data_IF_962188548176
#
_entry.id   IF_962188548176
#
_cell.length_a   1.000
_cell.length_b   1.000
_cell.length_c   1.000
_cell.angle_alpha   90.00
_cell.angle_beta   90.00
_cell.angle_gamma   90.00
#
_symmetry.space_group_name_H-M   'P 1'
#
loop_
_entity.id
_entity.type
_entity.pdbx_description
1 polymer ?
2 non-polymer ?
3 non-polymer ?
4 water ?
#
# COMPACT_ATOMS: atom_id res chain seq x y z
N UNK A 2 -23.54 -9.29 -2.67
CA UNK A 2 -22.78 -8.05 -2.45
C UNK A 2 -23.57 -7.00 -1.68
N UNK A 3 -22.93 -6.43 -0.65
CA UNK A 3 -23.56 -5.47 0.25
C UNK A 3 -22.71 -4.20 0.41
N UNK A 4 -21.39 -4.31 0.33
CA UNK A 4 -20.50 -3.20 0.64
C UNK A 4 -19.48 -3.03 -0.48
N UNK A 5 -19.10 -1.79 -0.74
CA UNK A 5 -18.13 -1.48 -1.76
C UNK A 5 -16.89 -0.94 -1.05
N UNK A 6 -15.73 -1.49 -1.38
CA UNK A 6 -14.43 -1.04 -0.85
C UNK A 6 -13.56 -0.63 -2.02
N UNK A 7 -12.85 0.49 -1.89
CA UNK A 7 -11.93 0.95 -2.92
C UNK A 7 -10.55 1.08 -2.32
N UNK A 8 -9.55 0.59 -3.04
CA UNK A 8 -8.16 0.72 -2.63
C UNK A 8 -7.35 1.28 -3.79
N UNK A 9 -6.29 2.02 -3.46
CA UNK A 9 -5.40 2.56 -4.47
C UNK A 9 -3.97 2.48 -3.95
N UNK A 10 -3.10 1.94 -4.77
CA UNK A 10 -1.67 1.96 -4.57
C UNK A 10 -1.14 3.27 -5.13
N UNK A 11 -0.31 3.97 -4.38
CA UNK A 11 0.24 5.21 -4.88
C UNK A 11 1.07 4.98 -6.14
N UNK A 12 1.22 6.05 -6.91
CA UNK A 12 2.04 6.03 -8.09
C UNK A 12 3.52 6.16 -7.78
N UNK A 13 4.26 6.27 -8.85
CA UNK A 13 5.70 6.23 -8.83
C UNK A 13 6.26 7.28 -7.86
N UNK A 14 7.21 6.85 -7.05
CA UNK A 14 8.01 7.74 -6.22
C UNK A 14 9.29 8.15 -6.96
N UNK A 15 9.99 9.12 -6.38
CA UNK A 15 11.28 9.54 -6.93
C UNK A 15 12.31 8.42 -6.89
N UNK A 16 12.27 7.57 -5.88
CA UNK A 16 13.25 6.50 -5.76
C UNK A 16 12.93 5.31 -6.66
N UNK A 17 11.66 5.09 -6.99
CA UNK A 17 11.36 4.02 -7.94
C UNK A 17 12.07 4.28 -9.27
N UNK A 18 12.25 5.55 -9.63
CA UNK A 18 12.97 5.87 -10.85
C UNK A 18 14.45 5.52 -10.75
N UNK A 19 15.01 5.56 -9.55
CA UNK A 19 16.40 5.19 -9.30
C UNK A 19 16.56 3.71 -8.97
N UNK A 20 15.50 2.92 -9.14
CA UNK A 20 15.45 1.53 -8.72
C UNK A 20 16.08 1.35 -7.35
N UNK A 21 15.67 2.24 -6.43
CA UNK A 21 16.21 2.27 -5.08
C UNK A 21 15.14 1.83 -4.09
N UNK A 22 15.51 0.93 -3.18
CA UNK A 22 14.59 0.45 -2.16
C UNK A 22 14.16 1.61 -1.27
N UNK A 23 12.89 1.97 -1.25
CA UNK A 23 12.44 3.05 -0.39
C UNK A 23 11.94 2.50 0.93
N UNK A 24 10.93 1.64 0.89
CA UNK A 24 10.45 1.10 2.15
C UNK A 24 9.90 2.20 3.03
N UNK A 25 10.42 2.32 4.24
CA UNK A 25 10.02 3.34 5.16
C UNK A 25 10.73 4.66 4.94
N UNK A 26 11.63 4.76 3.97
CA UNK A 26 12.12 6.08 3.59
C UNK A 26 10.96 6.84 2.96
N UNK A 27 10.78 8.08 3.39
CA UNK A 27 9.59 8.86 3.06
C UNK A 27 9.77 9.62 1.74
N UNK A 28 9.89 8.85 0.66
CA UNK A 28 10.11 9.39 -0.68
C UNK A 28 8.88 10.14 -1.21
N UNK A 29 9.13 11.21 -1.95
CA UNK A 29 8.06 11.98 -2.54
C UNK A 29 7.53 11.29 -3.79
N UNK A 30 6.27 11.59 -4.17
CA UNK A 30 5.79 11.22 -5.51
C UNK A 30 6.61 11.89 -6.59
N UNK A 31 6.83 11.17 -7.69
CA UNK A 31 7.36 11.82 -8.87
C UNK A 31 6.24 12.57 -9.56
N UNK A 32 6.60 13.36 -10.56
CA UNK A 32 5.57 14.00 -11.38
C UNK A 32 4.66 12.96 -11.99
N UNK A 33 5.22 11.87 -12.50
CA UNK A 33 4.39 10.82 -13.06
C UNK A 33 3.44 10.26 -12.02
N UNK A 34 3.95 10.03 -10.81
CA UNK A 34 3.09 9.51 -9.75
C UNK A 34 1.97 10.44 -9.36
N UNK A 35 2.24 11.73 -9.35
CA UNK A 35 1.18 12.70 -9.08
C UNK A 35 0.12 12.69 -10.19
N UNK A 36 0.54 12.56 -11.45
CA UNK A 36 -0.42 12.48 -12.54
C UNK A 36 -1.26 11.21 -12.44
N UNK A 37 -0.65 10.10 -12.04
CA UNK A 37 -1.40 8.86 -11.83
C UNK A 37 -2.46 9.05 -10.75
N UNK A 38 -2.11 9.74 -9.68
CA UNK A 38 -3.09 10.00 -8.64
C UNK A 38 -4.24 10.84 -9.17
N UNK A 39 -3.91 11.85 -9.97
CA UNK A 39 -4.98 12.67 -10.55
C UNK A 39 -5.87 11.85 -11.48
N UNK A 40 -5.28 10.97 -12.27
CA UNK A 40 -6.05 10.07 -13.13
C UNK A 40 -7.02 9.23 -12.31
N UNK A 41 -6.54 8.66 -11.21
CA UNK A 41 -7.42 7.85 -10.39
C UNK A 41 -8.53 8.68 -9.78
N UNK A 42 -8.23 9.92 -9.39
CA UNK A 42 -9.25 10.81 -8.84
C UNK A 42 -10.35 11.05 -9.88
N UNK A 43 -9.96 11.32 -11.13
CA UNK A 43 -10.94 11.55 -12.19
C UNK A 43 -11.83 10.33 -12.36
N UNK A 44 -11.24 9.14 -12.31
CA UNK A 44 -12.03 7.92 -12.48
C UNK A 44 -13.03 7.74 -11.35
N UNK A 45 -12.64 8.02 -10.12
CA UNK A 45 -13.54 7.92 -9.00
C UNK A 45 -14.66 8.94 -9.12
N UNK A 46 -14.32 10.19 -9.48
CA UNK A 46 -15.33 11.23 -9.65
C UNK A 46 -16.30 10.84 -10.75
N UNK A 47 -15.78 10.30 -11.85
CA UNK A 47 -16.64 9.97 -12.98
C UNK A 47 -17.62 8.86 -12.63
N UNK A 48 -17.20 7.92 -11.78
CA UNK A 48 -18.04 6.84 -11.28
C UNK A 48 -18.98 7.29 -10.17
N UNK A 49 -18.93 8.57 -9.77
CA UNK A 49 -19.80 9.15 -8.75
C UNK A 49 -19.66 8.43 -7.42
N UNK A 50 -18.47 7.92 -7.14
CA UNK A 50 -18.26 7.13 -5.94
C UNK A 50 -17.99 8.05 -4.76
N UNK A 51 -18.84 7.95 -3.75
CA UNK A 51 -18.69 8.64 -2.49
C UNK A 51 -18.04 7.71 -1.49
N UNK A 52 -17.22 8.30 -0.63
CA UNK A 52 -16.68 7.60 0.52
C UNK A 52 -17.16 8.28 1.80
N UNK A 53 -17.01 7.56 2.91
CA UNK A 53 -17.32 8.06 4.25
C UNK A 53 -16.10 8.16 5.14
N UNK A 54 -15.05 7.39 4.89
CA UNK A 54 -13.85 7.40 5.71
C UNK A 54 -12.71 6.88 4.87
N UNK A 55 -11.51 7.43 5.10
CA UNK A 55 -10.33 7.09 4.34
C UNK A 55 -9.20 6.69 5.26
N UNK A 56 -8.42 5.70 4.81
CA UNK A 56 -7.24 5.23 5.52
C UNK A 56 -6.01 5.34 4.64
N UNK A 57 -4.89 5.70 5.26
CA UNK A 57 -3.61 5.77 4.59
C UNK A 57 -2.50 5.45 5.56
N UNK A 58 -1.27 5.49 5.05
CA UNK A 58 -0.09 5.22 5.85
C UNK A 58 0.44 6.51 6.47
N UNK A 59 1.66 6.47 7.01
CA UNK A 59 2.37 7.67 7.46
C UNK A 59 3.44 8.11 6.46
N UNK A 60 3.37 7.61 5.22
CA UNK A 60 4.34 7.92 4.17
C UNK A 60 3.69 8.83 3.14
N UNK A 61 4.35 9.95 2.85
CA UNK A 61 3.72 11.02 2.09
C UNK A 61 3.37 10.64 0.67
N UNK A 62 4.05 9.67 0.06
CA UNK A 62 3.65 9.28 -1.28
C UNK A 62 2.24 8.73 -1.29
N UNK A 63 1.85 8.00 -0.24
CA UNK A 63 0.48 7.53 -0.09
C UNK A 63 -0.46 8.63 0.35
N UNK A 64 -0.05 9.43 1.34
CA UNK A 64 -0.90 10.51 1.83
C UNK A 64 -1.22 11.49 0.71
N UNK A 65 -0.22 11.85 -0.09
CA UNK A 65 -0.44 12.79 -1.17
C UNK A 65 -1.36 12.21 -2.22
N UNK A 66 -1.25 10.90 -2.49
CA UNK A 66 -2.19 10.25 -3.39
C UNK A 66 -3.61 10.40 -2.86
N UNK A 67 -3.82 10.13 -1.57
CA UNK A 67 -5.12 10.33 -0.97
C UNK A 67 -5.60 11.78 -1.14
N UNK A 68 -4.75 12.73 -0.78
CA UNK A 68 -5.14 14.14 -0.90
C UNK A 68 -5.56 14.48 -2.31
N UNK A 69 -4.82 13.98 -3.30
CA UNK A 69 -5.18 14.26 -4.69
C UNK A 69 -6.56 13.70 -5.03
N UNK A 70 -6.84 12.49 -4.56
CA UNK A 70 -8.16 11.90 -4.76
C UNK A 70 -9.26 12.73 -4.08
N UNK A 71 -9.05 13.11 -2.82
CA UNK A 71 -10.06 13.89 -2.12
C UNK A 71 -10.28 15.24 -2.79
N UNK A 72 -9.21 15.90 -3.24
CA UNK A 72 -9.35 17.18 -3.92
C UNK A 72 -10.13 17.00 -5.22
N UNK A 73 -9.74 16.02 -6.03
CA UNK A 73 -10.34 15.82 -7.33
C UNK A 73 -11.76 15.31 -7.29
N UNK A 74 -12.21 14.79 -6.15
CA UNK A 74 -13.57 14.30 -6.01
C UNK A 74 -14.42 15.17 -5.09
N UNK A 75 -13.88 16.31 -4.66
CA UNK A 75 -14.61 17.23 -3.77
C UNK A 75 -15.02 16.55 -2.48
N UNK A 76 -14.09 15.77 -1.90
CA UNK A 76 -14.29 15.05 -0.64
C UNK A 76 -13.21 15.39 0.38
N UNK A 77 -12.71 16.62 0.34
CA UNK A 77 -11.64 17.02 1.25
C UNK A 77 -12.08 17.01 2.71
N UNK A 78 -13.38 17.06 2.96
CA UNK A 78 -13.94 17.08 4.29
C UNK A 78 -14.02 15.71 4.95
N UNK A 79 -13.72 14.62 4.23
CA UNK A 79 -13.87 13.30 4.81
C UNK A 79 -12.89 13.04 5.95
N UNK A 80 -13.29 12.24 6.93
CA UNK A 80 -12.35 11.77 7.94
C UNK A 80 -11.25 10.94 7.31
N UNK A 81 -10.02 11.18 7.76
CA UNK A 81 -8.82 10.49 7.32
C UNK A 81 -8.13 9.93 8.55
N UNK A 82 -7.75 8.66 8.48
CA UNK A 82 -6.98 7.99 9.53
C UNK A 82 -5.69 7.49 8.90
N UNK A 83 -4.56 7.85 9.50
CA UNK A 83 -3.22 7.41 9.13
C UNK A 83 -2.75 6.35 10.10
N UNK A 84 -2.06 5.35 9.57
CA UNK A 84 -1.43 4.36 10.42
C UNK A 84 -0.14 3.82 9.80
N UNK A 85 0.88 3.66 10.64
CA UNK A 85 2.09 2.96 10.23
C UNK A 85 1.79 1.56 9.76
N UNK A 86 0.71 0.95 10.24
CA UNK A 86 0.38 -0.40 9.82
C UNK A 86 0.07 -0.55 8.34
N UNK A 87 -0.19 0.56 7.63
CA UNK A 87 -0.38 0.53 6.20
C UNK A 87 0.89 0.94 5.44
N UNK A 88 2.00 1.14 6.13
CA UNK A 88 3.25 1.48 5.47
C UNK A 88 3.68 0.38 4.51
N UNK A 89 4.46 0.79 3.53
CA UNK A 89 5.22 -0.13 2.69
C UNK A 89 6.02 -1.07 3.56
N UNK A 90 6.38 -2.21 3.00
CA UNK A 90 7.33 -3.11 3.63
C UNK A 90 8.60 -2.38 4.04
N UNK A 91 9.11 -2.71 5.23
CA UNK A 91 10.39 -2.19 5.69
C UNK A 91 11.51 -3.04 5.11
N UNK A 92 12.31 -2.45 4.21
CA UNK A 92 13.38 -3.16 3.53
C UNK A 92 14.68 -3.23 4.31
N UNK A 93 14.67 -2.81 5.58
CA UNK A 93 15.81 -3.08 6.42
C UNK A 93 17.05 -2.40 5.90
N UNK A 94 18.16 -3.13 5.96
CA UNK A 94 19.42 -2.56 5.50
C UNK A 94 19.48 -2.29 4.02
N UNK A 95 18.55 -2.81 3.22
CA UNK A 95 18.53 -2.53 1.80
C UNK A 95 18.00 -1.14 1.50
N UNK A 96 17.37 -0.50 2.49
CA UNK A 96 16.79 0.82 2.30
C UNK A 96 17.85 1.78 1.78
N UNK A 97 17.54 2.47 0.69
CA UNK A 97 18.43 3.46 0.11
C UNK A 97 19.42 2.92 -0.90
N UNK A 98 19.49 1.62 -1.11
CA UNK A 98 20.36 1.02 -2.11
C UNK A 98 19.60 0.79 -3.42
N UNK A 99 20.31 0.95 -4.53
CA UNK A 99 19.74 0.55 -5.81
C UNK A 99 20.05 -0.92 -6.08
N UNK A 100 19.62 -1.43 -7.23
CA UNK A 100 19.75 -2.86 -7.51
C UNK A 100 21.21 -3.28 -7.57
N UNK A 101 22.04 -2.51 -8.28
CA UNK A 101 23.46 -2.85 -8.37
C UNK A 101 24.13 -2.80 -7.01
N UNK A 102 23.84 -1.77 -6.22
CA UNK A 102 24.46 -1.65 -4.91
C UNK A 102 24.05 -2.81 -4.00
N UNK A 103 22.78 -3.21 -4.08
CA UNK A 103 22.29 -4.32 -3.28
C UNK A 103 23.01 -5.60 -3.65
N UNK A 104 23.14 -5.85 -4.95
CA UNK A 104 23.81 -7.05 -5.41
C UNK A 104 25.28 -7.07 -5.03
N UNK A 105 25.96 -5.92 -5.15
CA UNK A 105 27.38 -5.85 -4.83
C UNK A 105 27.60 -6.09 -3.34
N UNK A 106 26.69 -5.60 -2.50
CA UNK A 106 26.85 -5.68 -1.06
C UNK A 106 26.42 -7.03 -0.51
N UNK A 107 25.45 -7.72 -1.13
CA UNK A 107 24.85 -8.89 -0.53
C UNK A 107 24.91 -10.15 -1.37
N UNK A 108 25.20 -10.06 -2.67
CA UNK A 108 25.30 -11.22 -3.53
C UNK A 108 24.07 -11.42 -4.39
N UNK A 109 24.26 -11.75 -5.67
CA UNK A 109 23.13 -11.85 -6.60
C UNK A 109 22.18 -12.98 -6.23
N UNK A 110 22.72 -14.15 -5.92
CA UNK A 110 21.87 -15.27 -5.54
C UNK A 110 21.15 -14.99 -4.24
N UNK A 111 21.82 -14.35 -3.29
CA UNK A 111 21.18 -14.02 -2.02
C UNK A 111 20.03 -13.05 -2.23
N UNK A 112 20.25 -12.04 -3.06
CA UNK A 112 19.21 -11.05 -3.32
C UNK A 112 18.04 -11.70 -4.02
N UNK A 113 18.30 -12.66 -4.90
CA UNK A 113 17.23 -13.38 -5.57
C UNK A 113 16.40 -14.16 -4.54
N UNK A 114 17.06 -14.82 -3.59
CA UNK A 114 16.33 -15.51 -2.54
C UNK A 114 15.40 -14.56 -1.82
N UNK A 115 15.91 -13.38 -1.43
CA UNK A 115 15.08 -12.43 -0.70
C UNK A 115 13.93 -11.94 -1.56
N UNK A 116 14.20 -11.65 -2.85
CA UNK A 116 13.17 -11.12 -3.74
C UNK A 116 12.05 -12.13 -3.95
N UNK A 117 12.36 -13.42 -3.96
CA UNK A 117 11.37 -14.44 -4.27
C UNK A 117 10.79 -15.12 -3.01
N UNK A 118 11.21 -14.71 -1.83
CA UNK A 118 10.78 -15.34 -0.60
C UNK A 118 9.62 -14.58 0.03
N UNK A 119 8.65 -15.31 0.55
CA UNK A 119 7.57 -14.73 1.33
C UNK A 119 7.98 -14.43 2.76
N UNK A 120 8.89 -15.21 3.34
CA UNK A 120 9.10 -15.19 4.77
C UNK A 120 10.54 -15.01 5.24
N UNK A 121 11.52 -14.87 4.34
CA UNK A 121 12.89 -14.57 4.73
C UNK A 121 13.07 -13.06 4.68
N UNK A 122 13.38 -12.40 5.78
CA UNK A 122 13.50 -10.95 5.75
C UNK A 122 14.83 -10.51 5.16
N UNK A 123 14.91 -9.28 4.68
CA UNK A 123 16.18 -8.70 4.34
C UNK A 123 16.98 -8.41 5.59
N UNK A 124 18.23 -8.00 5.45
CA UNK A 124 19.07 -7.75 6.64
C UNK A 124 18.50 -6.60 7.45
N UNK A 125 18.78 -6.56 8.74
CA UNK A 125 18.25 -5.49 9.58
C UNK A 125 18.89 -4.15 9.26
N UNK A 126 18.10 -3.10 9.48
CA UNK A 126 18.61 -1.73 9.51
C UNK A 126 19.27 -1.52 10.87
N UNK A 127 20.59 -1.45 10.88
CA UNK A 127 21.32 -1.28 12.14
C UNK A 127 21.69 0.18 12.37
N UNK A 128 22.25 0.43 13.56
CA UNK A 128 22.48 1.81 14.00
C UNK A 128 23.49 2.53 13.13
N UNK A 129 24.27 1.79 12.34
CA UNK A 129 25.24 2.37 11.41
C UNK A 129 24.65 2.68 10.05
N UNK A 130 23.42 2.28 9.81
CA UNK A 130 22.83 2.50 8.50
C UNK A 130 22.58 3.99 8.29
N UNK A 131 22.81 4.49 7.08
CA UNK A 131 22.64 5.93 6.84
C UNK A 131 21.25 6.45 7.16
N UNK A 132 20.22 5.62 7.12
CA UNK A 132 18.86 6.07 7.32
C UNK A 132 18.31 5.69 8.68
N UNK A 133 19.15 5.16 9.57
CA UNK A 133 18.66 4.68 10.86
C UNK A 133 18.00 5.79 11.66
N UNK A 134 18.68 6.94 11.81
CA UNK A 134 18.11 7.98 12.64
C UNK A 134 16.82 8.52 12.05
N UNK A 135 16.78 8.68 10.73
CA UNK A 135 15.63 9.32 10.11
C UNK A 135 14.44 8.39 9.97
N UNK A 136 14.59 7.08 10.20
CA UNK A 136 13.49 6.12 10.14
C UNK A 136 13.28 5.56 11.55
N UNK A 137 14.25 4.80 12.04
CA UNK A 137 14.03 4.08 13.30
C UNK A 137 13.88 5.02 14.48
N UNK A 138 14.47 6.21 14.43
CA UNK A 138 14.37 7.17 15.54
C UNK A 138 13.36 8.28 15.26
N UNK A 139 12.62 8.18 14.18
CA UNK A 139 11.71 9.24 13.81
C UNK A 139 10.50 9.27 14.75
N UNK A 140 10.09 10.46 15.13
CA UNK A 140 9.07 10.59 16.16
C UNK A 140 7.72 10.03 15.75
N UNK A 141 7.44 9.87 14.47
CA UNK A 141 6.15 9.30 14.07
C UNK A 141 6.00 7.86 14.50
N UNK A 142 7.07 7.18 14.89
CA UNK A 142 6.98 5.81 15.39
C UNK A 142 7.12 5.72 16.90
N UNK A 143 7.14 6.85 17.60
CA UNK A 143 7.40 6.85 19.04
C UNK A 143 6.25 6.24 19.83
N UNK A 144 5.06 6.13 19.25
CA UNK A 144 3.93 5.56 19.92
C UNK A 144 3.79 4.08 19.75
N UNK A 145 4.63 3.45 18.95
CA UNK A 145 4.56 1.99 18.79
C UNK A 145 4.91 1.32 20.10
N UNK A 146 4.21 0.23 20.41
CA UNK A 146 4.51 -0.50 21.61
C UNK A 146 5.90 -1.11 21.44
N UNK A 147 6.64 -1.24 22.52
CA UNK A 147 7.94 -1.90 22.42
C UNK A 147 7.78 -3.25 21.73
N UNK A 148 8.65 -3.51 20.76
CA UNK A 148 8.59 -4.72 19.97
C UNK A 148 7.90 -4.58 18.63
N UNK A 149 7.14 -3.50 18.41
CA UNK A 149 6.43 -3.34 17.15
C UNK A 149 7.29 -2.68 16.08
N UNK A 150 8.23 -1.83 16.44
CA UNK A 150 9.03 -1.15 15.41
C UNK A 150 9.97 -2.13 14.74
N UNK A 151 9.84 -2.37 13.44
CA UNK A 151 10.72 -3.34 12.80
C UNK A 151 12.07 -2.77 12.49
N UNK A 152 13.05 -3.67 12.41
CA UNK A 152 14.34 -3.38 11.81
C UNK A 152 14.37 -3.80 10.35
N UNK A 153 13.40 -4.60 9.92
CA UNK A 153 13.32 -5.24 8.61
C UNK A 153 12.05 -6.05 8.61
N UNK A 154 11.53 -6.33 7.43
CA UNK A 154 10.32 -7.14 7.31
C UNK A 154 10.39 -8.04 6.09
N UNK A 155 10.04 -9.30 6.26
CA UNK A 155 9.59 -10.10 5.14
C UNK A 155 8.20 -9.65 4.74
N UNK A 156 7.70 -10.12 3.59
CA UNK A 156 6.32 -9.85 3.24
C UNK A 156 5.39 -10.43 4.29
N UNK A 157 5.72 -11.60 4.81
CA UNK A 157 4.92 -12.19 5.87
C UNK A 157 4.81 -11.23 7.07
N UNK A 158 5.92 -10.61 7.44
CA UNK A 158 5.92 -9.65 8.56
C UNK A 158 5.03 -8.45 8.25
N UNK A 159 5.15 -7.89 7.05
CA UNK A 159 4.35 -6.72 6.68
C UNK A 159 2.87 -7.04 6.82
N UNK A 160 2.46 -8.17 6.23
CA UNK A 160 1.06 -8.57 6.27
C UNK A 160 0.61 -8.77 7.70
N UNK A 161 1.46 -9.37 8.53
CA UNK A 161 1.08 -9.63 9.91
C UNK A 161 0.84 -8.37 10.73
N UNK A 162 1.47 -7.24 10.40
CA UNK A 162 1.19 -5.99 11.11
C UNK A 162 0.12 -5.13 10.44
N UNK A 163 -0.21 -5.39 9.17
CA UNK A 163 -1.28 -4.70 8.48
C UNK A 163 -2.64 -5.27 8.83
N UNK A 164 -2.75 -6.61 8.82
CA UNK A 164 -4.05 -7.25 9.04
C UNK A 164 -4.73 -6.84 10.34
N UNK A 165 -4.03 -6.70 11.47
CA UNK A 165 -4.72 -6.27 12.69
C UNK A 165 -5.43 -4.95 12.51
N UNK A 166 -4.88 -4.05 11.70
CA UNK A 166 -5.55 -2.79 11.47
C UNK A 166 -6.84 -3.00 10.68
N UNK A 167 -6.77 -3.82 9.64
CA UNK A 167 -7.98 -4.21 8.93
C UNK A 167 -9.02 -4.77 9.89
N UNK A 168 -8.63 -5.74 10.71
CA UNK A 168 -9.61 -6.46 11.51
C UNK A 168 -10.21 -5.56 12.59
N UNK A 169 -9.41 -4.71 13.20
CA UNK A 169 -9.86 -3.97 14.36
C UNK A 169 -10.44 -2.61 14.02
N UNK A 170 -9.99 -1.98 12.94
CA UNK A 170 -10.38 -0.62 12.61
C UNK A 170 -11.19 -0.50 11.33
N UNK A 171 -10.75 -1.14 10.24
CA UNK A 171 -11.42 -0.92 8.96
C UNK A 171 -12.67 -1.78 8.84
N UNK A 172 -12.56 -3.07 9.15
CA UNK A 172 -13.68 -3.97 8.96
C UNK A 172 -14.94 -3.55 9.73
N UNK A 173 -14.86 -3.09 10.98
CA UNK A 173 -16.09 -2.65 11.65
C UNK A 173 -16.73 -1.46 10.97
N UNK A 174 -15.94 -0.57 10.35
CA UNK A 174 -16.54 0.55 9.63
C UNK A 174 -17.32 0.05 8.44
N UNK A 175 -16.75 -0.87 7.68
CA UNK A 175 -17.45 -1.41 6.52
C UNK A 175 -18.76 -2.07 6.95
N UNK A 176 -18.71 -2.86 8.00
CA UNK A 176 -19.92 -3.55 8.45
C UNK A 176 -21.01 -2.59 8.91
N UNK A 177 -20.64 -1.39 9.37
CA UNK A 177 -21.60 -0.34 9.72
C UNK A 177 -22.14 0.39 8.51
N UNK A 178 -21.75 0.02 7.30
CA UNK A 178 -22.26 0.64 6.10
C UNK A 178 -21.41 1.75 5.57
N UNK A 179 -20.24 1.98 6.13
CA UNK A 179 -19.39 3.06 5.67
C UNK A 179 -18.68 2.62 4.39
N UNK A 180 -18.51 3.56 3.48
CA UNK A 180 -17.83 3.37 2.21
C UNK A 180 -16.37 3.80 2.40
N UNK A 181 -15.46 2.83 2.40
CA UNK A 181 -14.06 3.04 2.74
C UNK A 181 -13.22 3.20 1.48
N UNK A 182 -12.29 4.13 1.55
CA UNK A 182 -11.18 4.26 0.62
C UNK A 182 -9.88 4.01 1.38
N UNK A 183 -9.02 3.15 0.84
CA UNK A 183 -7.66 2.93 1.38
C UNK A 183 -6.63 3.34 0.33
N UNK A 184 -5.77 4.30 0.67
CA UNK A 184 -4.70 4.73 -0.22
C UNK A 184 -3.39 4.32 0.46
N UNK A 185 -2.72 3.33 -0.10
CA UNK A 185 -1.57 2.79 0.59
C UNK A 185 -0.53 2.29 -0.41
N UNK A 186 0.13 1.17 -0.09
CA UNK A 186 1.32 0.71 -0.80
C UNK A 186 1.08 -0.72 -1.28
N UNK A 187 1.84 -1.14 -2.29
CA UNK A 187 1.62 -2.46 -2.85
C UNK A 187 1.62 -3.55 -1.79
N UNK A 188 2.64 -3.57 -0.93
CA UNK A 188 2.77 -4.71 -0.02
C UNK A 188 1.77 -4.68 1.12
N UNK A 189 1.38 -3.49 1.60
CA UNK A 189 0.34 -3.44 2.62
C UNK A 189 -1.02 -3.77 2.03
N UNK A 190 -1.33 -3.28 0.82
CA UNK A 190 -2.57 -3.68 0.16
C UNK A 190 -2.58 -5.18 -0.13
N UNK A 191 -1.43 -5.76 -0.46
CA UNK A 191 -1.37 -7.21 -0.66
C UNK A 191 -1.90 -7.95 0.55
N UNK A 192 -1.58 -7.48 1.75
CA UNK A 192 -2.08 -8.14 2.94
C UNK A 192 -3.60 -8.17 2.98
N UNK A 193 -4.23 -7.06 2.62
CA UNK A 193 -5.69 -7.00 2.62
C UNK A 193 -6.26 -7.89 1.53
N UNK A 194 -5.69 -7.83 0.33
CA UNK A 194 -6.13 -8.67 -0.78
C UNK A 194 -6.01 -10.14 -0.41
N UNK A 195 -4.86 -10.53 0.16
CA UNK A 195 -4.65 -11.93 0.53
C UNK A 195 -5.75 -12.41 1.46
N UNK A 196 -6.09 -11.59 2.44
CA UNK A 196 -7.14 -11.93 3.39
C UNK A 196 -8.52 -11.97 2.73
N UNK A 197 -8.86 -10.95 1.95
CA UNK A 197 -10.17 -10.92 1.30
C UNK A 197 -10.38 -12.12 0.42
N UNK A 198 -9.35 -12.50 -0.34
CA UNK A 198 -9.47 -13.54 -1.36
C UNK A 198 -9.06 -14.91 -0.86
N UNK A 199 -8.54 -15.03 0.37
CA UNK A 199 -8.03 -16.30 0.87
C UNK A 199 -6.94 -16.89 0.01
N UNK A 200 -5.97 -16.07 -0.39
CA UNK A 200 -4.92 -16.51 -1.31
C UNK A 200 -3.75 -17.11 -0.56
N UNK A 201 -3.04 -17.99 -1.26
CA UNK A 201 -1.80 -18.55 -0.73
C UNK A 201 -0.67 -17.51 -0.72
N UNK A 202 0.41 -17.87 0.00
CA UNK A 202 1.63 -17.07 0.01
C UNK A 202 2.17 -16.88 -1.41
N UNK A 203 2.26 -17.98 -2.18
CA UNK A 203 2.75 -17.89 -3.56
C UNK A 203 1.87 -16.97 -4.40
N UNK A 204 0.55 -17.12 -4.28
CA UNK A 204 -0.35 -16.33 -5.13
C UNK A 204 -0.20 -14.84 -4.85
N UNK A 205 -0.02 -14.46 -3.59
CA UNK A 205 0.06 -13.04 -3.31
C UNK A 205 1.37 -12.45 -3.83
N UNK A 206 2.44 -13.23 -3.87
CA UNK A 206 3.68 -12.74 -4.44
C UNK A 206 3.66 -12.61 -5.95
N UNK A 207 2.66 -13.18 -6.62
CA UNK A 207 2.47 -13.01 -8.06
C UNK A 207 1.58 -11.82 -8.41
N UNK A 208 0.97 -11.16 -7.43
CA UNK A 208 0.07 -10.05 -7.67
C UNK A 208 0.81 -8.73 -7.56
N UNK A 209 0.87 -7.98 -8.66
CA UNK A 209 1.48 -6.64 -8.69
C UNK A 209 0.33 -5.67 -8.96
N UNK A 210 -0.16 -5.04 -7.91
CA UNK A 210 -1.32 -4.19 -8.04
C UNK A 210 -0.96 -2.98 -8.90
N UNK A 211 -1.83 -2.57 -9.82
CA UNK A 211 -1.50 -1.42 -10.65
C UNK A 211 -1.43 -0.17 -9.79
N UNK A 212 -0.65 0.81 -10.24
CA UNK A 212 -0.44 2.04 -9.47
C UNK A 212 -1.38 3.14 -9.92
N UNK A 213 -1.81 3.93 -8.93
CA UNK A 213 -2.72 5.03 -9.12
C UNK A 213 -4.07 4.62 -9.63
N UNK A 214 -4.29 3.34 -9.93
CA UNK A 214 -5.54 2.86 -10.52
C UNK A 214 -6.43 2.35 -9.39
N UNK A 215 -7.60 2.94 -9.18
CA UNK A 215 -8.50 2.44 -8.12
C UNK A 215 -8.93 1.02 -8.38
N UNK A 216 -8.95 0.26 -7.29
CA UNK A 216 -9.31 -1.15 -7.30
C UNK A 216 -10.59 -1.24 -6.47
N UNK A 217 -11.62 -1.82 -7.05
CA UNK A 217 -12.95 -1.89 -6.44
C UNK A 217 -13.29 -3.32 -6.09
N UNK A 218 -13.66 -3.53 -4.83
CA UNK A 218 -14.19 -4.79 -4.33
C UNK A 218 -15.65 -4.63 -3.92
N UNK A 219 -16.45 -5.63 -4.23
CA UNK A 219 -17.80 -5.76 -3.72
C UNK A 219 -17.77 -6.91 -2.72
N UNK A 220 -18.20 -6.64 -1.50
CA UNK A 220 -18.11 -7.59 -0.41
C UNK A 220 -19.49 -7.92 0.14
N UNK A 221 -19.67 -9.17 0.56
CA UNK A 221 -20.91 -9.57 1.19
C UNK A 221 -20.88 -9.12 2.65
N UNK A 222 -21.89 -9.54 3.41
CA UNK A 222 -22.02 -9.05 4.77
C UNK A 222 -20.91 -9.54 5.69
N UNK A 223 -20.29 -10.67 5.36
CA UNK A 223 -19.14 -11.19 6.08
C UNK A 223 -17.82 -10.65 5.52
N UNK A 224 -17.90 -9.69 4.60
CA UNK A 224 -16.74 -9.05 3.97
C UNK A 224 -16.00 -9.98 3.01
N UNK A 225 -16.71 -10.96 2.48
CA UNK A 225 -16.13 -11.82 1.46
C UNK A 225 -16.43 -11.26 0.07
N UNK A 226 -15.45 -11.16 -0.82
CA UNK A 226 -15.74 -10.65 -2.16
C UNK A 226 -16.73 -11.55 -2.85
N UNK A 227 -17.65 -10.94 -3.59
CA UNK A 227 -18.64 -11.67 -4.36
C UNK A 227 -18.28 -11.78 -5.83
N UNK A 228 -17.22 -11.12 -6.26
CA UNK A 228 -16.78 -11.17 -7.65
C UNK A 228 -15.34 -10.68 -7.69
N UNK A 229 -14.65 -10.81 -8.83
CA UNK A 229 -13.25 -10.38 -8.90
C UNK A 229 -13.10 -8.87 -8.74
N UNK A 230 -11.90 -8.48 -8.29
CA UNK A 230 -11.58 -7.06 -8.22
C UNK A 230 -11.76 -6.45 -9.60
N UNK A 231 -12.17 -5.20 -9.61
CA UNK A 231 -12.31 -4.44 -10.85
C UNK A 231 -11.49 -3.16 -10.76
N UNK A 232 -10.94 -2.72 -11.87
CA UNK A 232 -10.19 -1.48 -11.94
C UNK A 232 -11.05 -0.35 -12.49
N UNK A 233 -10.85 0.86 -11.96
CA UNK A 233 -11.52 2.04 -12.47
C UNK A 233 -10.57 2.86 -13.34
N UNK A 234 -11.09 3.33 -14.46
CA UNK A 234 -10.34 4.23 -15.31
C UNK A 234 -10.87 4.16 -16.71
N UNK A 235 -10.19 4.91 -17.58
CA UNK A 235 -10.50 4.84 -19.00
C UNK A 235 -10.20 3.43 -19.52
N UNK A 236 -10.88 3.10 -20.61
CA UNK A 236 -10.82 1.76 -21.17
C UNK A 236 -9.40 1.25 -21.31
N UNK A 237 -8.54 2.04 -21.94
CA UNK A 237 -7.18 1.62 -22.25
C UNK A 237 -6.40 1.37 -20.99
N UNK A 238 -6.53 2.27 -20.01
CA UNK A 238 -5.84 2.08 -18.73
C UNK A 238 -6.30 0.81 -18.04
N UNK A 239 -7.60 0.56 -18.06
CA UNK A 239 -8.14 -0.64 -17.45
C UNK A 239 -7.69 -1.90 -18.19
N UNK A 240 -7.74 -1.90 -19.52
CA UNK A 240 -7.32 -3.08 -20.28
C UNK A 240 -5.89 -3.48 -19.93
N UNK A 241 -4.98 -2.50 -19.86
CA UNK A 241 -3.59 -2.77 -19.48
C UNK A 241 -3.51 -3.42 -18.11
N UNK A 242 -4.20 -2.85 -17.13
CA UNK A 242 -4.15 -3.39 -15.78
C UNK A 242 -4.69 -4.82 -15.72
N UNK A 243 -5.69 -5.13 -16.56
CA UNK A 243 -6.23 -6.47 -16.57
C UNK A 243 -5.19 -7.50 -17.03
N UNK A 244 -4.22 -7.08 -17.85
CA UNK A 244 -3.13 -7.98 -18.23
C UNK A 244 -2.29 -8.40 -17.02
X LIG B 1 -3.64 18.57 -4.17
X LIG B 1 -4.61 18.05 -5.05
X LIG B 1 -3.28 17.42 -3.27
X LIG B 1 -2.48 18.05 -2.27
X LIG B 1 -2.76 18.90 -4.73
X LIG B 1 -4.04 19.40 -3.60
X LIG B 1 -4.88 18.74 -5.67
X LIG B 1 -4.18 16.98 -2.83
X LIG B 1 -2.71 16.66 -3.80
X LIG B 1 -2.21 17.39 -1.62
X LIG C 1 -26.04 3.41 6.15
X LIG C 1 -25.95 2.45 5.11
X LIG C 1 -25.14 2.99 7.31
X LIG C 1 -23.80 3.40 7.01
X LIG C 1 -25.74 4.39 5.78
X LIG C 1 -27.08 3.48 6.50
X LIG C 1 -26.52 2.71 4.38
X LIG C 1 -25.48 3.46 8.23
X LIG C 1 -25.18 1.90 7.43
X LIG C 1 -23.22 3.14 7.74
X LIG D 1 -5.81 14.93 5.89
#
# INVERSE_FOLDING_TARGET
MATHRLVMVRHGESTWNQENRFCGWFDAELSEKGAEEAKRGAVAIKDAKMEFDICYTSVLKRAIRTLWTILDGTDQMWLPVVRTWRLNERHYGGLTGLNKAETAAKHGEEQVKIWRRSFDIPPPPMDEKHPYYTSISKERRYAGLKPGELPTCESLKDTIARALPFWNEEIAPQIKAGKRVLIAAHGNSLRGIVKHLEGMSDQAIMELNLPTGIPIVYELDQALKPTKPMRFLGDEETVRKAMEAVAAQGKAK
EDO C1 O1 C2 O2 H11 H12 HO1 H21 H22 HO2
EDO C1 O1 C2 O2 H11 H12 HO1 H21 H22 HO2
CL CL
#
